data_IF_669176114018
#
_entry.id   IF_669176114018
#
_cell.length_a   1.000
_cell.length_b   1.000
_cell.length_c   1.000
_cell.angle_alpha   90.00
_cell.angle_beta   90.00
_cell.angle_gamma   90.00
#
_symmetry.space_group_name_H-M   'P 1'
#
loop_
_entity.id
_entity.type
_entity.pdbx_description
1 polymer ?
#
# COMPACT_ATOMS: atom_id res chain seq x y z
N UNK A 1 5.36 14.66 11.99
CA UNK A 1 4.32 14.13 11.11
C UNK A 1 5.46 13.28 10.22
N UNK A 2 4.82 12.26 8.66
CA UNK A 2 5.11 11.65 8.19
C UNK A 2 4.64 11.85 6.51
N UNK A 3 5.71 12.30 6.04
CA UNK A 3 5.39 12.03 4.17
C UNK A 3 5.69 10.61 3.91
N UNK A 4 4.32 10.24 3.68
CA UNK A 4 4.94 9.01 2.76
C UNK A 4 4.73 8.82 1.41
N UNK A 5 6.05 7.95 0.45
CA UNK A 5 5.35 8.18 -0.86
C UNK A 5 5.58 6.80 -1.18
N UNK A 6 4.96 6.32 -2.06
CA UNK A 6 4.32 5.13 -2.53
C UNK A 6 5.85 4.57 -3.68
N UNK A 7 6.18 4.01 -3.81
CA UNK A 7 7.27 3.01 -4.87
C UNK A 7 7.03 2.18 -5.75
N UNK A 8 5.89 1.15 -5.13
CA UNK A 8 5.33 0.40 -5.53
C UNK A 8 3.95 0.09 -5.44
N UNK A 9 2.78 -0.19 -5.92
CA UNK A 9 1.24 -0.85 -5.76
C UNK A 9 1.04 -1.41 -6.74
N UNK A 10 -0.27 -1.89 -6.74
CA UNK A 10 -1.12 -3.32 -7.08
C UNK A 10 -2.64 -3.60 -6.42
N UNK A 11 -3.19 -4.21 -7.28
CA UNK A 11 -4.71 -3.87 -6.73
C UNK A 11 -4.73 -5.31 -7.63
N UNK A 12 -6.43 -5.92 -6.86
CA UNK A 12 -6.90 -7.29 -7.73
C UNK A 12 -7.99 -7.08 -8.37
N UNK A 13 -8.40 -5.45 -7.98
CA UNK A 13 -10.09 -4.96 -8.14
C UNK A 13 -9.73 -4.41 -9.89
N UNK A 14 -10.50 -4.97 -10.43
CA UNK A 14 -11.13 -4.58 -11.97
C UNK A 14 -10.96 -3.11 -11.85
N UNK A 15 -10.11 -2.17 -12.87
CA UNK A 15 -10.35 -1.04 -13.30
C UNK A 15 -11.94 -0.19 -13.68
N UNK A 16 -12.38 -0.40 -12.25
CA UNK A 16 -13.94 0.15 -12.29
C UNK A 16 -13.57 1.94 -11.65
N UNK A 17 -13.70 3.06 -12.24
CA UNK A 17 -13.66 4.18 -11.89
C UNK A 17 -14.49 4.65 -10.83
N UNK A 18 -15.47 4.02 -10.91
CA UNK A 18 -16.62 4.40 -9.31
C UNK A 18 -16.86 3.59 -8.60
N UNK A 19 -15.68 2.67 -8.15
CA UNK A 19 -15.59 1.16 -7.21
C UNK A 19 -14.63 1.98 -6.21
N UNK A 20 -14.99 1.38 -4.80
CA UNK A 20 -13.62 1.21 -3.75
C UNK A 20 -12.57 0.29 -4.48
N UNK A 21 -11.43 0.40 -4.00
CA UNK A 21 -10.28 -0.40 -3.87
C UNK A 21 -9.60 -0.62 -2.65
N UNK A 22 -9.07 -1.71 -2.67
CA UNK A 22 -8.13 -2.09 -1.75
C UNK A 22 -6.43 -2.21 -2.24
N UNK A 23 -5.72 -1.27 -2.03
CA UNK A 23 -4.14 -1.35 -2.84
C UNK A 23 -3.59 -1.74 -1.87
N UNK A 24 -2.36 -2.79 -2.17
CA UNK A 24 -1.28 -3.06 -1.52
C UNK A 24 0.02 -2.13 -1.82
N UNK A 25 0.55 -1.86 -1.36
CA UNK A 25 1.47 -0.76 -1.80
C UNK A 25 3.19 -0.53 -0.57
N UNK A 26 4.12 -0.92 -1.31
CA UNK A 26 5.65 -0.52 -1.15
C UNK A 26 5.85 0.89 -0.82
N UNK A 27 5.90 1.29 0.44
CA UNK A 27 6.23 2.86 0.42
C UNK A 27 7.55 2.95 1.09
N UNK A 28 8.08 4.21 1.43
CA UNK A 28 8.98 4.88 2.21
C UNK A 28 8.40 5.76 3.13
N UNK A 29 8.47 5.82 4.47
CA UNK A 29 8.25 7.17 5.21
C UNK A 29 9.44 7.76 5.42
N UNK A 30 8.95 9.21 4.99
CA UNK A 30 9.99 10.44 5.28
C UNK A 30 9.31 10.79 6.83
N UNK A 31 10.21 10.75 7.85
CA UNK A 31 10.00 11.52 9.18
C UNK A 31 10.59 12.71 9.35
N UNK A 32 9.89 13.91 10.21
CA UNK A 32 10.19 15.40 10.25
C UNK A 32 11.76 15.21 11.05
N UNK A 33 12.13 14.08 11.55
CA UNK A 33 13.90 13.86 11.65
C UNK A 33 14.88 13.36 10.45
N UNK A 34 14.53 13.25 9.46
CA UNK A 34 14.76 12.92 7.93
C UNK A 34 15.14 11.44 8.04
N UNK A 35 14.74 10.55 8.83
CA UNK A 35 14.56 9.28 9.05
C UNK A 35 13.67 8.91 8.04
N UNK A 36 14.22 7.82 7.34
CA UNK A 36 13.34 7.09 6.45
C UNK A 36 13.25 5.43 6.64
N UNK A 37 12.21 5.08 6.63
CA UNK A 37 11.61 3.99 6.98
C UNK A 37 11.12 3.29 6.03
N UNK A 38 11.11 2.19 5.28
CA UNK A 38 10.10 1.47 4.43
C UNK A 38 9.51 0.51 4.86
N UNK A 39 8.00 0.40 3.91
CA UNK A 39 7.58 -1.09 4.86
C UNK A 39 6.07 -0.72 3.78
N UNK A 40 5.03 -1.86 3.75
CA UNK A 40 3.79 -2.10 2.86
C UNK A 40 2.84 -1.78 3.98
N UNK A 41 1.45 -1.44 3.47
CA UNK A 41 0.74 -0.92 3.94
C UNK A 41 -0.40 -1.40 2.82
N UNK A 42 -1.83 -1.81 3.34
CA UNK A 42 -3.31 -1.71 2.42
C UNK A 42 -3.23 -0.48 3.00
N UNK A 43 -4.59 -0.39 1.52
CA UNK A 43 -4.95 1.37 1.19
C UNK A 43 -6.31 0.88 0.75
N UNK A 44 -7.21 1.75 0.99
CA UNK A 44 -8.18 1.79 0.24
C UNK A 44 -8.77 3.28 -0.30
N UNK A 45 -8.97 2.99 -1.89
CA UNK A 45 -8.62 3.96 -2.40
C UNK A 45 -10.33 4.08 -3.04
N UNK A 46 -10.89 5.82 -3.21
CA UNK A 46 -11.99 6.34 -3.68
C UNK A 46 -12.46 6.26 -4.75
N UNK A 47 -12.77 5.77 -5.89
CA UNK A 47 -13.38 5.63 -6.94
C UNK A 47 -13.36 7.55 -7.38
N UNK A 48 -12.86 7.18 -8.89
CA UNK A 48 -11.92 8.82 -9.14
C UNK A 48 -13.04 9.84 -9.11
N UNK A 49 -14.51 9.82 -9.77
CA UNK A 49 -15.47 10.05 -10.02
C UNK A 49 -15.97 10.98 -8.65
N UNK A 50 -15.18 10.73 -7.55
CA UNK A 50 -15.12 11.82 -6.43
C UNK A 50 -14.63 12.11 -5.90
N UNK A 51 -13.06 12.69 -6.75
CA UNK A 51 -11.68 13.56 -6.66
C UNK A 51 -10.95 12.01 -6.35
N UNK A 52 -11.07 11.26 -6.10
CA UNK A 52 -9.58 10.27 -6.42
C UNK A 52 -8.58 10.63 -5.01
N UNK A 53 -9.12 10.88 -3.92
CA UNK A 53 -8.35 10.97 -2.69
C UNK A 53 -8.05 10.33 -1.96
N UNK A 54 -6.79 10.14 -1.85
CA UNK A 54 -6.60 8.55 -0.65
C UNK A 54 -6.94 9.38 0.51
N UNK A 55 -8.18 8.63 0.89
CA UNK A 55 -8.69 8.59 2.42
C UNK A 55 -8.53 7.65 2.78
N UNK A 56 -6.77 7.97 3.82
CA UNK A 56 -6.54 7.18 5.10
C UNK A 56 -7.80 7.39 6.04
N UNK A 57 -8.70 6.96 5.76
CA UNK A 57 -10.24 6.45 6.75
C UNK A 57 -9.93 5.31 6.99
N UNK A 58 -9.49 5.47 8.41
CA UNK A 58 -9.18 4.41 9.79
C UNK A 58 -7.62 3.67 9.61
N UNK A 59 -6.73 3.97 9.94
CA UNK A 59 -5.54 4.01 10.60
C UNK A 59 -5.25 2.23 10.59
N UNK A 60 -6.14 1.60 10.44
CA UNK A 60 -6.84 0.10 10.03
C UNK A 60 -7.26 -0.41 8.82
N UNK A 61 -6.31 -0.38 7.79
CA UNK A 61 -7.21 -0.75 6.43
C UNK A 61 -8.01 -2.19 6.69
N UNK A 62 -9.51 -2.52 6.68
CA UNK A 62 -9.91 -3.31 6.84
C UNK A 62 -9.48 -4.55 5.47
N UNK A 63 -9.39 -5.45 5.80
CA UNK A 63 -9.31 -6.46 4.56
C UNK A 63 -10.43 -7.65 4.46
N UNK A 64 -11.02 -7.47 3.36
CA UNK A 64 -12.18 -8.19 3.37
C UNK A 64 -11.98 -10.01 3.76
N UNK A 65 -10.73 -10.58 3.78
CA UNK A 65 -10.51 -11.61 3.86
C UNK A 65 -8.71 -12.26 3.67
N UNK A 66 -8.48 -13.26 4.49
CA UNK A 66 -7.01 -13.75 4.48
C UNK A 66 -6.93 -13.58 2.33
N UNK A 67 -7.70 -14.61 1.83
CA UNK A 67 -7.06 -14.46 0.88
C UNK A 67 -6.83 -13.73 -0.01
N UNK A 68 -7.82 -12.40 -0.09
CA UNK A 68 -7.22 -11.05 -0.59
C UNK A 68 -6.04 -10.42 -0.49
N UNK A 69 -5.80 -10.37 0.53
CA UNK A 69 -4.23 -10.58 1.46
C UNK A 69 -3.59 -11.27 0.39
N UNK A 70 -3.55 -11.95 0.47
CA UNK A 70 -2.68 -13.81 -0.11
C UNK A 70 -2.43 -12.69 -1.64
N UNK A 71 -3.54 -12.83 -2.50
CA UNK A 71 -3.58 -12.49 -3.63
C UNK A 71 -2.90 -10.98 -4.13
N UNK A 72 -2.82 -10.19 -3.38
CA UNK A 72 -2.69 -8.79 -3.33
C UNK A 72 -0.84 -8.93 -3.44
N UNK A 73 -0.49 -9.81 -1.94
CA UNK A 73 0.82 -10.23 -1.86
C UNK A 73 1.42 -10.91 -2.90
N UNK A 74 0.77 -12.01 -3.64
CA UNK A 74 1.31 -12.88 -4.56
C UNK A 74 1.61 -12.26 -5.76
N UNK A 75 0.73 -11.29 -5.94
CA UNK A 75 1.05 -9.74 -7.20
C UNK A 75 1.85 -9.73 -7.22
N UNK A 76 2.14 -8.43 -5.70
CA UNK A 76 3.65 -7.93 -5.86
C UNK A 76 4.81 -8.74 -5.92
N UNK A 77 4.73 -9.75 -5.42
CA UNK A 77 5.66 -11.40 -5.64
C UNK A 77 5.96 -11.03 -7.56
N UNK A 78 5.17 -11.35 -7.79
CA UNK A 78 5.50 -11.55 -9.37
C UNK A 78 5.79 -10.74 -9.77
N UNK A 79 4.82 -9.23 -9.16
CA UNK A 79 5.40 -8.07 -10.00
C UNK A 79 6.98 -7.49 -9.71
N UNK A 80 7.87 -8.40 -8.76
CA UNK A 80 9.32 -8.49 -8.52
C UNK A 80 9.33 -7.26 -7.59
N UNK A 81 8.71 -6.88 -6.48
CA UNK A 81 8.93 -6.24 -5.31
C UNK A 81 8.27 -6.75 -4.18
N UNK A 82 7.43 -7.60 -4.15
CA UNK A 82 6.68 -7.99 -2.94
C UNK A 82 7.90 -8.95 -2.15
N UNK A 83 8.74 -9.06 -2.28
CA UNK A 83 9.84 -9.31 -1.17
C UNK A 83 11.02 -8.35 -0.49
N UNK A 84 10.64 -7.21 -1.01
CA UNK A 84 11.59 -5.81 -0.26
C UNK A 84 11.11 -6.02 1.18
N UNK A 85 12.55 -5.16 1.70
CA UNK A 85 12.48 -4.97 3.14
C UNK A 85 12.97 -3.92 3.27
N UNK A 86 13.25 -3.33 4.86
CA UNK A 86 13.70 -2.12 4.88
C UNK A 86 15.23 -2.48 4.89
N UNK A 87 16.42 -1.65 4.39
CA UNK A 87 17.52 -1.85 4.65
C UNK A 87 18.11 -1.10 5.71
N UNK A 88 17.18 -0.80 6.99
CA UNK A 88 18.07 -0.40 8.27
C UNK A 88 17.21 -2.09 9.46
N UNK A 89 15.98 -1.96 8.54
CA UNK A 89 15.56 -3.83 9.41
C UNK A 89 16.47 -5.21 9.25
N UNK A 90 17.37 -4.93 7.89
CA UNK A 90 18.31 -5.98 7.68
C UNK A 90 19.41 -5.69 9.41
N UNK A 91 19.32 -5.78 10.26
CA UNK A 91 20.30 -6.19 11.41
C UNK A 91 19.65 -7.65 11.71
N UNK A 92 21.20 -8.58 12.18
CA UNK A 92 20.90 -9.98 11.46
C UNK A 92 20.08 -10.61 12.46
#
# INVERSE_FOLDING_TARGET
MARVQILNETTIYPIDPSAWRLWFQWCRYIYDDNTIQYGYRFIWRRPANDGGSLQAARGQARIPSIAVMEQLIAKARVEGWGNKTDPDESHP
#
